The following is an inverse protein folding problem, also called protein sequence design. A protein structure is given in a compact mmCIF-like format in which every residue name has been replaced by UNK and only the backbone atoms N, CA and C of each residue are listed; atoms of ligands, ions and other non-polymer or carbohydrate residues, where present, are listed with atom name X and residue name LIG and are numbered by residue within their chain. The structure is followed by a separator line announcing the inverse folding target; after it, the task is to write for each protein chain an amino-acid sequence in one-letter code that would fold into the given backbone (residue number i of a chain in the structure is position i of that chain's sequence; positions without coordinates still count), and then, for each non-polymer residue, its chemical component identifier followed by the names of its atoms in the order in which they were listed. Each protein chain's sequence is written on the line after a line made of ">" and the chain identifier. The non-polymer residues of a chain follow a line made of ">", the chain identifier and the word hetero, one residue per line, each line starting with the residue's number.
data_IF_768067126212
#
_entry.id   IF_768067126212
#
_cell.length_a   1.000
_cell.length_b   1.000
_cell.length_c   1.000
_cell.angle_alpha   90.00
_cell.angle_beta   90.00
_cell.angle_gamma   90.00
#
_symmetry.space_group_name_H-M   'P 1'
#
loop_
_entity.id
_entity.type
_entity.pdbx_description
1 polymer ?
#
# COMPACT_ATOMS: atom_id res chain seq x y z
N UNK A 1 -3.72 -5.88 12.24
CA UNK A 1 -2.42 -5.68 11.48
C UNK A 1 -1.95 -7.02 11.41
N UNK A 2 -1.66 -7.50 10.23
CA UNK A 2 -1.06 -8.54 9.84
C UNK A 2 0.44 -8.52 9.26
N UNK A 3 1.32 -8.89 10.63
CA UNK A 3 2.64 -9.15 10.08
C UNK A 3 2.82 -10.03 9.08
N UNK A 4 3.78 -9.93 7.88
CA UNK A 4 4.09 -10.49 7.14
C UNK A 4 5.93 -10.56 7.01
N UNK A 5 6.48 -11.38 6.84
CA UNK A 5 7.97 -11.55 6.31
C UNK A 5 8.16 -11.81 4.74
N UNK A 6 6.79 -11.72 3.72
CA UNK A 6 6.79 -11.33 2.36
C UNK A 6 6.11 -10.41 2.67
N UNK A 7 6.77 -9.33 1.42
CA UNK A 7 5.95 -8.38 0.82
C UNK A 7 4.94 -8.40 -0.25
N UNK A 8 5.11 -9.12 -1.11
CA UNK A 8 4.71 -9.86 -2.50
C UNK A 8 3.38 -10.98 -1.42
N UNK A 9 2.20 -10.39 -2.55
CA UNK A 9 1.15 -11.39 -2.44
C UNK A 9 1.31 -12.48 -4.20
N UNK A 10 2.01 -13.07 -4.12
CA UNK A 10 2.45 -13.65 -5.45
C UNK A 10 3.09 -15.24 -5.62
N UNK A 11 2.19 -16.46 -6.22
CA UNK A 11 2.43 -17.72 -6.18
C UNK A 11 3.81 -17.91 -6.17
N UNK A 12 4.99 -17.19 -5.98
CA UNK A 12 6.31 -17.71 -6.03
C UNK A 12 6.90 -18.45 -4.52
N UNK A 13 7.15 -19.20 -4.96
CA UNK A 13 7.17 -19.85 -3.25
C UNK A 13 8.90 -19.83 -2.99
N UNK A 14 9.56 -19.06 -4.11
CA UNK A 14 10.72 -18.52 -3.48
C UNK A 14 11.25 -17.21 -3.78
N UNK A 15 10.64 -16.45 -3.01
CA UNK A 15 10.65 -15.56 -2.44
C UNK A 15 11.55 -15.35 -1.80
N UNK A 16 13.24 -14.57 -1.56
CA UNK A 16 14.12 -14.23 -0.56
C UNK A 16 12.63 -13.50 0.49
N UNK A 17 13.21 -13.71 1.61
CA UNK A 17 12.26 -12.54 2.97
C UNK A 17 12.70 -11.02 2.17
N UNK A 18 11.70 -10.21 1.54
CA UNK A 18 12.03 -8.87 1.39
C UNK A 18 12.09 -8.05 2.74
N UNK A 19 12.18 -8.88 3.66
CA UNK A 19 12.33 -7.98 4.97
C UNK A 19 10.59 -8.10 5.77
N UNK A 20 10.48 -7.83 6.60
CA UNK A 20 9.34 -7.62 7.90
C UNK A 20 8.87 -6.36 7.45
N UNK A 21 7.01 -6.81 7.34
CA UNK A 21 6.37 -5.53 6.24
C UNK A 21 4.48 -5.69 7.64
N UNK A 22 3.87 -4.63 7.81
CA UNK A 22 2.55 -4.43 8.52
C UNK A 22 1.96 -4.41 7.66
N UNK A 23 0.44 -5.08 7.33
CA UNK A 23 -0.50 -4.96 6.15
C UNK A 23 -1.53 -4.92 7.46
N UNK A 24 -2.70 -3.22 6.97
CA UNK A 24 -3.98 -4.03 7.84
C UNK A 24 -5.11 -3.68 6.17
N UNK A 25 -6.40 -4.35 6.32
CA UNK A 25 -7.27 -3.93 5.65
C UNK A 25 -8.51 -3.42 5.92
N UNK A 26 -8.85 -2.44 5.27
CA UNK A 26 -10.07 -1.57 5.53
C UNK A 26 -11.33 -2.36 4.49
N UNK A 27 -10.93 -2.71 3.27
CA UNK A 27 -11.87 -3.04 2.34
C UNK A 27 -11.30 -4.35 1.81
N UNK A 28 -11.86 -5.21 1.21
CA UNK A 28 -11.23 -6.14 0.01
C UNK A 28 -12.56 -6.99 -0.73
N UNK A 29 -12.21 -6.57 -2.30
CA UNK A 29 -13.07 -7.61 -2.68
C UNK A 29 -14.46 -7.48 -2.88
N UNK A 30 -15.21 -6.70 -2.41
CA UNK A 30 -16.70 -6.06 -2.16
C UNK A 30 -17.09 -6.11 -0.44
N UNK A 31 -16.48 -6.85 0.18
CA UNK A 31 -16.24 -6.54 1.80
C UNK A 31 -16.01 -5.34 2.83
N UNK A 32 -15.86 -4.92 3.92
CA UNK A 32 -15.31 -4.50 4.88
C UNK A 32 -14.30 -5.42 5.35
N UNK A 33 -13.05 -5.47 5.38
CA UNK A 33 -12.48 -6.41 5.93
C UNK A 33 -12.04 -6.46 7.67
N UNK A 34 -12.77 -6.86 8.13
CA UNK A 34 -12.86 -6.93 9.89
C UNK A 34 -13.04 -8.12 10.24
N UNK A 35 -12.65 -9.02 11.48
CA UNK A 35 -12.80 -9.83 12.08
C UNK A 35 -13.90 -9.17 13.04
N UNK A 36 -14.73 -7.94 13.04
CA UNK A 36 -15.75 -7.77 14.10
C UNK A 36 -16.41 -6.81 13.00
N UNK A 37 -17.73 -7.39 13.11
CA UNK A 37 -18.24 -6.13 12.44
C UNK A 37 -18.68 -5.21 13.43
N UNK A 38 -19.00 -5.02 14.40
CA UNK A 38 -18.87 -3.58 15.14
C UNK A 38 -17.82 -2.54 14.76
N UNK A 39 -16.77 -2.82 14.31
CA UNK A 39 -15.85 -2.05 13.93
C UNK A 39 -15.51 -1.63 12.63
N UNK A 40 -16.08 -2.21 11.82
CA UNK A 40 -16.07 -1.84 10.19
C UNK A 40 -16.01 -0.68 9.98
N UNK A 41 -17.57 -0.28 10.76
CA UNK A 41 -17.86 1.69 10.17
C UNK A 41 -17.05 2.37 10.57
N UNK A 42 -16.44 2.10 11.75
CA UNK A 42 -15.36 3.19 12.87
C UNK A 42 -14.09 3.18 11.77
N UNK A 43 -13.46 1.89 11.94
CA UNK A 43 -11.99 1.93 11.01
C UNK A 43 -12.15 2.21 9.30
N UNK A 44 -13.37 1.91 8.81
CA UNK A 44 -13.64 2.56 7.65
C UNK A 44 -13.91 4.00 7.48
N UNK A 45 -14.37 4.99 8.52
CA UNK A 45 -14.45 6.52 8.21
C UNK A 45 -13.34 6.77 8.16
N UNK A 46 -11.68 6.34 8.60
CA UNK A 46 -10.51 6.67 8.50
C UNK A 46 -10.15 7.25 7.01
N UNK A 47 -10.32 6.35 6.34
CA UNK A 47 -9.89 6.32 4.54
C UNK A 47 -10.75 7.19 4.06
N UNK A 48 -12.32 7.24 4.11
CA UNK A 48 -13.07 8.40 3.91
C UNK A 48 -12.36 9.45 3.20
N UNK A 49 -12.34 10.18 4.09
CA UNK A 49 -11.21 11.76 3.00
C UNK A 49 -10.80 11.36 2.09
N UNK A 50 -9.75 10.49 1.94
CA UNK A 50 -9.50 10.21 0.95
C UNK A 50 -10.08 9.41 -0.18
N UNK A 51 -10.49 8.50 -0.13
CA UNK A 51 -12.70 8.77 -0.89
C UNK A 51 -12.98 9.31 -1.27
N UNK A 52 -13.34 10.55 -0.66
CA UNK A 52 -14.21 11.57 -0.97
C UNK A 52 -13.39 12.45 -2.06
N UNK A 53 -11.99 12.61 -1.93
CA UNK A 53 -11.09 13.26 -2.99
C UNK A 53 -11.02 12.08 -4.72
N UNK A 54 -10.89 10.55 -4.04
CA UNK A 54 -10.63 9.71 -5.36
C UNK A 54 -11.85 9.44 -5.88
N UNK A 55 -13.16 9.41 -5.76
CA UNK A 55 -14.44 9.52 -6.07
C UNK A 55 -14.17 8.25 -6.69
N UNK A 56 -13.90 6.77 -6.17
CA UNK A 56 -14.56 5.55 -6.54
C UNK A 56 -15.02 5.69 -7.45
N UNK A 57 -15.49 4.73 -8.52
CA UNK A 57 -17.04 3.77 -9.16
C UNK A 57 -17.15 2.74 -8.33
N UNK A 58 -16.14 2.05 -8.01
CA UNK A 58 -16.42 0.68 -6.98
C UNK A 58 -14.80 0.83 -6.13
N UNK A 59 -14.39 0.20 -5.01
CA UNK A 59 -13.66 -0.07 -4.36
C UNK A 59 -13.25 -1.27 -4.66
N UNK A 60 -11.92 -2.17 -4.83
CA UNK A 60 -11.46 -3.56 -4.89
C UNK A 60 -10.60 -3.58 -3.48
N UNK A 61 -9.87 -3.09 -3.01
CA UNK A 61 -8.93 -3.02 -2.31
C UNK A 61 -8.63 -1.74 -1.27
N UNK A 62 -8.44 -1.38 -0.16
CA UNK A 62 -7.95 -0.32 0.83
C UNK A 62 -7.49 -1.18 1.74
N UNK A 63 -6.07 -0.80 1.46
CA UNK A 63 -5.40 -1.47 2.97
C UNK A 63 -4.09 -0.45 3.42
N UNK A 64 -4.18 -0.32 4.78
CA UNK A 64 -2.83 0.18 5.04
C UNK A 64 -1.25 0.02 4.96
N UNK A 65 -0.17 0.23 5.04
CA UNK A 65 0.83 -0.53 5.03
C UNK A 65 2.07 0.41 6.07
N UNK A 66 2.80 -0.79 6.39
CA UNK A 66 3.67 -0.44 7.26
C UNK A 66 5.20 -0.94 6.64
N UNK A 67 6.32 -0.41 6.66
CA UNK A 67 7.28 -1.08 6.32
C UNK A 67 8.22 -0.32 7.57
N UNK A 68 9.08 -0.97 8.19
CA UNK A 68 9.49 -0.67 9.54
C UNK A 68 10.92 -0.03 8.54
N UNK A 69 11.61 0.62 9.93
CA UNK A 69 13.10 1.07 9.15
C UNK A 69 13.88 0.47 9.40
N UNK A 70 15.11 0.36 8.61
CA UNK A 70 16.20 -0.53 7.98
C UNK A 70 17.67 0.65 7.53
N UNK A 71 18.60 -0.34 8.08
CA UNK A 71 19.71 0.69 7.44
C UNK A 71 20.84 -0.41 6.50
N UNK A 72 20.80 -0.37 5.19
CA UNK A 72 20.29 0.55 4.46
C UNK A 72 18.63 0.03 3.97
N UNK A 73 18.25 1.47 2.74
CA UNK A 73 17.08 1.37 2.48
C UNK A 73 16.95 -0.19 1.38
N UNK A 74 16.16 -0.91 1.84
CA UNK A 74 15.53 -2.20 1.15
C UNK A 74 14.41 -1.81 0.51
N UNK A 75 14.74 -1.90 -1.40
CA UNK A 75 13.45 -1.98 -2.59
C UNK A 75 13.29 -3.37 -2.48
N UNK A 76 11.83 -3.17 -2.45
CA UNK A 76 11.23 -4.61 -2.88
C UNK A 76 11.02 -4.69 -4.30
N UNK A 77 10.68 -6.01 -4.31
CA UNK A 77 10.60 -6.27 -5.47
C UNK A 77 9.56 -5.80 -6.23
N UNK A 78 9.72 -5.57 -7.46
CA UNK A 78 8.44 -5.35 -8.59
C UNK A 78 7.43 -5.79 -8.52
N UNK A 79 6.22 -5.34 -8.38
CA UNK A 79 4.97 -6.41 -8.83
C UNK A 79 3.73 -5.59 -9.21
N UNK A 80 2.68 -6.02 -9.35
CA UNK A 80 1.50 -5.79 -9.83
C UNK A 80 0.37 -6.05 -9.08
N UNK A 81 -0.76 -5.05 -8.45
CA UNK A 81 -1.33 -5.38 -7.23
C UNK A 81 -2.65 -6.43 -7.91
N UNK A 82 -2.86 -6.54 -8.76
CA UNK A 82 -3.91 -7.23 -9.91
C UNK A 82 -3.43 -7.54 -11.45
N UNK A 83 -4.03 -8.47 -12.00
CA UNK A 83 -3.35 -8.59 -13.35
C UNK A 83 -4.63 -7.93 -14.54
N UNK A 84 -5.83 -7.21 -13.90
CA UNK A 84 -6.56 -6.57 -14.58
C UNK A 84 -6.84 -5.17 -14.39
N UNK A 85 -6.85 -4.63 -15.77
CA UNK A 85 -7.05 -2.93 -15.72
C UNK A 85 -7.61 -2.09 -14.29
N UNK A 86 -6.89 -1.62 -13.84
CA UNK A 86 -7.87 -0.69 -12.50
C UNK A 86 -6.55 0.39 -12.11
N UNK A 87 -7.71 1.43 -11.68
CA UNK A 87 -6.77 2.75 -10.82
C UNK A 87 -5.85 1.99 -9.47
N UNK A 88 -5.25 3.00 -9.42
CA UNK A 88 -4.34 3.18 -8.09
C UNK A 88 -3.83 4.47 -7.54
N UNK A 89 -3.82 4.35 -6.30
CA UNK A 89 -4.13 5.54 -5.32
C UNK A 89 -2.92 5.02 -4.34
N UNK A 90 -1.65 5.92 -3.45
CA UNK A 90 -0.85 5.91 -2.57
C UNK A 90 -1.11 6.92 -1.45
N UNK A 91 -1.32 7.34 -0.85
CA UNK A 91 -1.30 8.21 0.24
C UNK A 91 -0.67 7.99 1.35
N UNK A 92 0.51 8.82 0.94
CA UNK A 92 1.40 8.73 2.60
C UNK A 92 1.12 9.36 3.06
N UNK A 93 1.17 8.86 4.86
CA UNK A 93 1.35 9.05 6.00
C UNK A 93 2.10 9.90 6.55
N UNK A 94 3.50 9.76 6.31
CA UNK A 94 4.47 10.56 6.77
C UNK A 94 5.51 10.68 5.51
N UNK A 95 6.43 11.60 5.94
CA UNK A 95 7.17 12.13 5.62
C UNK A 95 8.84 11.29 5.74
N UNK A 96 9.49 10.48 4.87
CA UNK A 96 10.98 9.79 5.22
C UNK A 96 11.46 9.86 3.89
N UNK A 97 12.85 8.94 4.12
CA UNK A 97 13.53 8.74 2.73
C UNK A 97 13.02 7.79 2.12
N UNK A 98 11.83 7.38 2.23
CA UNK A 98 11.74 6.49 1.03
C UNK A 98 10.98 6.41 -0.07
N UNK A 99 10.55 5.50 -0.84
CA UNK A 99 10.14 5.85 -2.13
C UNK A 99 9.19 5.07 -2.69
N UNK A 100 8.02 5.07 -3.80
CA UNK A 100 7.94 4.40 -4.72
C UNK A 100 8.29 4.72 -6.22
N UNK A 101 8.61 3.02 -6.66
CA UNK A 101 9.46 3.06 -8.27
C UNK A 101 7.78 2.40 -8.91
N UNK A 102 8.12 2.92 -10.22
CA UNK A 102 7.36 2.53 -11.00
C UNK A 102 8.00 1.63 -12.38
N UNK A 103 7.39 1.08 -13.41
CA UNK A 103 7.74 0.15 -14.54
C UNK A 103 9.06 1.52 -15.08
N UNK A 104 8.49 2.94 -15.53
CA UNK A 104 9.41 3.34 -16.05
C UNK A 104 10.44 4.22 -15.26
N UNK A 105 10.98 3.53 -14.20
CA UNK A 105 11.83 3.93 -13.24
C UNK A 105 11.74 5.31 -12.50
N UNK A 106 10.55 5.72 -12.97
CA UNK A 106 10.31 7.10 -11.94
C UNK A 106 9.88 6.72 -10.79
N UNK A 107 10.77 7.31 -9.66
CA UNK A 107 10.31 7.43 -8.43
C UNK A 107 9.54 8.12 -7.37
N UNK A 108 8.95 7.97 -6.72
CA UNK A 108 8.46 9.16 -6.12
C UNK A 108 8.09 9.01 -4.62
N UNK A 109 8.93 9.68 -4.09
CA UNK A 109 9.05 10.30 -2.67
C UNK A 109 7.86 9.90 -1.31
N UNK A 110 8.14 9.39 -0.50
CA UNK A 110 7.01 9.45 0.88
C UNK A 110 7.15 10.75 1.17
N UNK A 111 6.26 11.81 0.83
CA UNK A 111 5.99 13.28 1.91
C UNK A 111 4.95 12.82 2.56
N UNK A 112 4.37 13.55 3.83
CA UNK A 112 3.28 13.30 4.00
C UNK A 112 1.84 13.87 3.64
N UNK A 113 0.78 13.35 3.29
CA UNK A 113 -0.42 14.13 2.91
C UNK A 113 -0.35 14.07 1.67
N UNK A 114 0.46 13.55 1.07
CA UNK A 114 1.01 13.08 -0.69
C UNK A 114 0.02 12.19 -1.33
N UNK A 115 -0.76 12.54 -2.23
CA UNK A 115 -1.39 11.31 -3.06
C UNK A 115 -0.86 11.29 -4.16
N UNK A 116 -0.59 9.93 -4.55
CA UNK A 116 0.26 9.32 -5.86
C UNK A 116 -1.04 8.43 -6.37
N UNK A 117 -1.35 8.77 -7.71
CA UNK A 117 -1.81 8.67 -8.58
C UNK A 117 -1.53 7.31 -9.93
N UNK A 118 -1.70 6.34 -9.96
CA UNK A 118 -1.39 5.52 -10.74
C UNK A 118 -2.30 4.16 -11.73
N UNK A 119 -1.71 3.56 -12.63
CA UNK A 119 -1.96 2.48 -13.30
C UNK A 119 -1.57 1.38 -12.58
N UNK A 120 -2.61 0.18 -11.50
CA UNK A 120 -1.40 -0.47 -10.59
C UNK A 120 -1.87 -1.67 -11.22
N UNK A 121 -1.96 -1.75 -12.20
CA UNK A 121 -1.70 -3.30 -13.57
C UNK A 121 -0.70 -2.76 -14.14
N UNK A 122 0.32 -1.75 -13.82
CA UNK A 122 1.65 -1.66 -13.62
C UNK A 122 2.40 -2.10 -12.99
N UNK A 123 3.95 -2.81 -12.75
CA UNK A 123 4.61 -2.99 -12.14
C UNK A 123 4.97 -1.77 -11.51
N UNK A 124 5.27 -1.96 -10.36
CA UNK A 124 5.67 -0.75 -9.06
C UNK A 124 6.30 -1.76 -7.99
N UNK A 125 6.74 -0.92 -7.01
CA UNK A 125 7.29 -1.75 -5.57
C UNK A 125 7.79 -0.37 -4.81
N UNK A 126 7.89 -0.66 -3.60
CA UNK A 126 8.06 0.21 -2.48
C UNK A 126 8.98 0.17 -1.97
N UNK A 127 9.81 0.98 -0.64
CA UNK A 127 11.23 0.59 -0.34
C UNK A 127 10.75 0.95 1.55
N UNK A 128 11.59 -0.12 2.01
CA UNK A 128 11.59 0.64 3.77
C UNK A 128 12.22 2.03 3.70
N UNK A 129 12.72 2.32 4.65
CA UNK A 129 13.16 4.23 5.31
C UNK A 129 14.20 3.71 5.58
N UNK A 130 15.25 4.97 6.09
CA UNK A 130 16.19 4.66 7.22
C UNK A 130 15.95 6.09 8.30
N UNK A 131 15.28 7.18 8.27
CA UNK A 131 15.11 8.91 8.86
C UNK A 131 14.06 8.64 9.65
N UNK A 132 12.98 7.80 9.83
CA UNK A 132 12.29 7.28 10.53
C UNK A 132 11.49 6.05 11.10
N UNK A 133 11.12 5.62 12.17
CA UNK A 133 10.29 4.47 12.38
C UNK A 133 10.35 3.47 11.99
N UNK A 134 9.75 4.48 10.87
CA UNK A 134 9.15 3.10 9.23
C UNK A 134 7.98 4.22 8.65
N UNK A 135 7.97 3.51 7.17
CA UNK A 135 6.70 4.38 5.78
C UNK A 135 5.67 3.97 6.28
N UNK A 136 4.78 4.46 6.04
CA UNK A 136 3.49 4.18 6.49
C UNK A 136 2.74 5.07 5.32
N UNK A 137 1.84 4.14 4.58
CA UNK A 137 0.63 4.69 3.50
C UNK A 137 -0.38 3.90 3.64
N UNK A 138 -1.75 4.07 2.84
CA UNK A 138 -2.57 3.73 2.51
C UNK A 138 -2.84 3.58 1.30
N UNK A 139 -3.37 2.12 0.43
CA UNK A 139 -3.27 2.19 -1.16
C UNK A 139 -4.94 1.82 -0.72
N UNK A 140 -5.21 1.92 -2.21
CA UNK A 140 -6.33 2.07 -2.83
C UNK A 140 -6.30 1.33 -4.44
N UNK A 141 -7.61 0.55 -4.34
CA UNK A 141 -7.22 0.24 -5.76
C UNK A 141 -8.85 0.07 -6.09
N UNK A 142 -9.24 0.78 -7.46
CA UNK A 142 -10.08 1.16 -7.52
C UNK A 142 -10.91 1.22 -8.84
N UNK A 143 -12.00 1.10 -9.85
CA UNK A 143 -12.69 1.57 -10.54
C UNK A 143 -13.12 3.17 -10.71
#
# INVERSE_FOLDING_TARGET
>A
WYLTDKIEFGNNRDAISDGFAGTHFFFYMGSPASADEINIGKLFSIVQPVLEVLQPKSLIRVKANFYPQTSPIIEHKQHWDFTFPHKGAIFCLNTCDGWTRFSDQTTVGSVENRLILFDTSKLHNSTTCTDDKGRFNLAFNYF
#
